data_IF_078097516699
#
_entry.id   IF_078097516699
#
_cell.length_a   1.000
_cell.length_b   1.000
_cell.length_c   1.000
_cell.angle_alpha   90.00
_cell.angle_beta   90.00
_cell.angle_gamma   90.00
#
_symmetry.space_group_name_H-M   'P 1'
#
loop_
_entity.id
_entity.type
_entity.pdbx_description
1 polymer ?
#
# COMPACT_ATOMS: atom_id res chain seq x y z
N UNK A 1 12.06 -4.34 -5.63
CA UNK A 1 12.14 -3.55 -6.82
C UNK A 1 11.81 -1.55 -6.73
N UNK A 2 13.37 -1.38 -7.66
CA UNK A 2 13.28 0.31 -7.47
C UNK A 2 12.00 0.68 -8.79
N UNK A 3 11.46 1.34 -8.57
CA UNK A 3 9.75 1.85 -9.20
C UNK A 3 9.91 1.64 -10.83
N UNK A 4 8.75 1.21 -10.84
CA UNK A 4 7.90 1.57 -12.40
C UNK A 4 6.85 1.95 -11.99
N UNK A 5 5.85 2.50 -12.52
CA UNK A 5 4.23 2.51 -12.91
C UNK A 5 3.44 1.06 -12.77
N UNK A 6 3.93 0.53 -13.51
CA UNK A 6 3.12 -0.82 -14.09
C UNK A 6 3.23 -1.71 -12.23
N UNK A 7 4.11 -1.73 -11.69
CA UNK A 7 4.54 -2.12 -10.53
C UNK A 7 3.40 -1.48 -9.34
N UNK A 8 3.48 -0.63 -9.41
CA UNK A 8 2.38 0.06 -8.72
C UNK A 8 0.78 -0.63 -8.89
N UNK A 9 0.13 -0.30 -10.19
CA UNK A 9 -1.03 -1.00 -10.36
C UNK A 9 -1.00 -2.46 -10.38
N UNK A 10 0.09 -2.84 -10.27
CA UNK A 10 -0.34 -4.43 -9.95
C UNK A 10 -0.43 -4.86 -8.36
N UNK A 11 0.56 -4.11 -7.52
CA UNK A 11 0.35 -4.13 -6.40
C UNK A 11 -0.75 -3.71 -5.68
N UNK A 12 -1.65 -2.94 -6.29
CA UNK A 12 -2.76 -2.01 -6.06
C UNK A 12 -4.17 -3.30 -6.22
N UNK A 13 -3.83 -4.01 -7.39
CA UNK A 13 -4.89 -4.49 -7.85
C UNK A 13 -4.74 -6.02 -7.23
N UNK A 14 -3.71 -6.20 -6.48
CA UNK A 14 -3.62 -7.60 -5.75
C UNK A 14 -4.36 -6.77 -4.27
N UNK A 15 -3.87 -5.66 -4.00
CA UNK A 15 -4.57 -5.24 -2.68
C UNK A 15 -5.99 -5.45 -2.80
N UNK A 16 -6.18 -4.37 -3.59
CA UNK A 16 -8.24 -4.44 -4.30
C UNK A 16 -8.74 -5.88 -3.94
N UNK A 17 -8.15 -7.28 -4.49
CA UNK A 17 -8.89 -8.52 -4.57
C UNK A 17 -8.37 -8.90 -3.42
N UNK A 18 -7.95 -8.75 -2.36
CA UNK A 18 -7.87 -9.03 -1.47
C UNK A 18 -8.53 -8.79 0.30
N UNK A 19 -8.84 -7.15 -0.59
CA UNK A 19 -9.28 -6.63 0.81
C UNK A 19 -10.64 -7.32 1.47
N UNK A 20 -10.68 -8.75 1.73
CA UNK A 20 -12.09 -8.70 2.16
C UNK A 20 -12.36 -8.30 3.78
N UNK A 21 -10.74 -8.33 3.98
CA UNK A 21 -10.64 -8.10 5.45
C UNK A 21 -9.68 -6.34 5.97
N UNK A 22 -9.15 -5.78 7.36
CA UNK A 22 -8.23 -5.24 7.52
C UNK A 22 -6.90 -5.66 7.54
N UNK A 23 -6.18 -5.25 6.42
CA UNK A 23 -4.62 -5.71 5.70
C UNK A 23 -4.00 -4.80 6.41
N UNK A 24 -2.53 -5.57 6.80
CA UNK A 24 -1.12 -5.20 6.74
C UNK A 24 0.23 -5.41 5.93
N UNK A 25 0.64 -4.47 5.47
CA UNK A 25 1.61 -5.09 4.32
C UNK A 25 2.73 -4.20 4.38
N UNK A 26 3.99 -4.96 4.19
CA UNK A 26 5.26 -4.56 4.93
C UNK A 26 5.91 -4.53 3.04
N UNK A 27 6.74 -3.84 3.13
CA UNK A 27 7.50 -3.65 2.13
C UNK A 27 9.16 -3.48 2.09
N UNK A 28 10.01 -4.18 1.75
CA UNK A 28 11.44 -4.22 2.57
C UNK A 28 12.20 -3.04 1.89
N UNK A 29 12.74 -1.85 2.26
CA UNK A 29 13.45 -0.96 1.94
C UNK A 29 14.51 -1.51 0.79
N UNK A 30 14.85 -2.65 1.14
CA UNK A 30 16.12 -3.19 0.61
C UNK A 30 15.67 -3.51 -0.87
N UNK A 31 14.54 -3.82 -1.33
CA UNK A 31 13.98 -4.05 -2.56
C UNK A 31 13.31 -2.93 -2.83
N UNK A 32 12.06 -2.19 -2.21
CA UNK A 32 11.72 -1.03 -2.90
C UNK A 32 12.10 0.39 -2.73
N UNK A 33 11.49 1.31 -3.09
CA UNK A 33 12.04 2.46 -2.56
C UNK A 33 11.30 3.84 -2.03
N UNK A 34 11.46 4.77 -1.52
CA UNK A 34 9.90 5.55 -0.95
C UNK A 34 8.93 5.93 -2.09
N UNK A 35 9.90 6.05 -3.18
CA UNK A 35 8.47 6.65 -4.07
C UNK A 35 7.68 5.98 -4.82
N UNK A 36 7.98 4.33 -4.99
CA UNK A 36 7.16 3.18 -4.94
C UNK A 36 5.92 3.22 -3.39
N UNK A 37 6.51 3.79 -2.08
CA UNK A 37 5.41 3.32 -1.43
C UNK A 37 4.71 4.77 -1.37
N UNK A 38 4.66 5.84 -1.35
CA UNK A 38 4.37 7.16 -1.51
C UNK A 38 3.30 7.11 -3.06
N UNK A 39 3.69 6.49 -4.16
CA UNK A 39 2.78 6.31 -5.20
C UNK A 39 1.41 5.41 -4.77
N UNK A 40 1.65 3.97 -4.55
CA UNK A 40 1.01 3.22 -4.11
C UNK A 40 -0.42 3.47 -2.58
N UNK A 41 0.17 4.47 -1.99
CA UNK A 41 -0.57 4.92 -1.31
C UNK A 41 -1.52 6.04 -1.58
N UNK A 42 -1.01 6.63 -2.60
CA UNK A 42 -1.75 7.87 -3.02
C UNK A 42 -2.84 7.10 -4.20
N UNK A 43 -1.99 6.17 -4.84
CA UNK A 43 -3.23 5.30 -6.04
C UNK A 43 -4.50 4.24 -5.28
N UNK A 44 -3.99 3.67 -3.82
CA UNK A 44 -5.09 3.24 -2.91
C UNK A 44 -5.87 4.52 -2.71
N UNK A 45 -5.30 5.17 -2.13
CA UNK A 45 -6.33 6.04 -1.38
C UNK A 45 -7.48 6.80 -2.71
N UNK A 46 -6.77 6.72 -3.70
CA UNK A 46 -8.18 7.02 -4.65
C UNK A 46 -9.11 6.23 -5.15
N UNK A 47 -8.90 4.42 -5.04
CA UNK A 47 -9.21 3.60 -5.50
C UNK A 47 -10.27 2.93 -4.18
N UNK A 48 -9.69 3.18 -2.94
CA UNK A 48 -10.57 2.56 -2.08
C UNK A 48 -10.61 4.24 -0.51
N UNK A 49 -12.01 4.96 -1.38
CA UNK A 49 -12.01 6.06 -0.48
C UNK A 49 -12.81 5.65 0.89
N UNK A 50 -13.08 4.69 0.75
CA UNK A 50 -14.37 4.25 2.12
C UNK A 50 -12.94 3.64 3.34
N UNK A 51 -11.91 3.84 3.16
CA UNK A 51 -11.27 2.92 3.68
C UNK A 51 -9.55 3.48 4.48
N UNK A 52 -9.66 3.16 5.83
CA UNK A 52 -8.29 3.72 6.15
C UNK A 52 -7.26 3.71 6.13
N UNK A 53 -6.41 3.93 5.10
CA UNK A 53 -5.33 3.88 4.74
C UNK A 53 -3.94 4.53 6.20
N UNK A 54 -3.39 3.71 6.23
CA UNK A 54 -2.10 4.39 7.94
C UNK A 54 -0.55 3.59 7.04
N UNK A 55 0.07 4.81 7.30
CA UNK A 55 1.27 4.74 7.01
C UNK A 55 2.40 4.83 7.59
N UNK A 56 3.37 3.82 8.01
CA UNK A 56 4.74 4.43 9.00
C UNK A 56 5.96 3.62 7.95
N UNK A 57 7.25 4.09 8.85
CA UNK A 57 8.19 3.59 8.93
C UNK A 57 8.69 3.26 9.84
N UNK A 58 9.43 1.92 9.65
CA UNK A 58 10.33 1.41 10.76
C UNK A 58 11.67 1.18 9.95
N UNK A 59 13.09 0.27 10.70
CA UNK A 59 14.21 0.55 9.87
C UNK A 59 14.37 -0.30 8.89
N UNK A 60 13.38 -1.56 8.49
CA UNK A 60 13.73 -2.43 7.47
C UNK A 60 12.65 -1.95 6.57
N UNK A 61 10.99 -1.72 6.66
CA UNK A 61 10.64 -1.75 6.21
C UNK A 61 9.69 -0.51 6.26
N UNK A 62 8.56 -0.19 4.36
CA UNK A 62 7.92 0.72 4.86
C UNK A 62 6.34 0.00 5.00
N UNK A 63 5.67 0.27 5.88
CA UNK A 63 4.65 -0.21 6.46
C UNK A 63 3.44 0.70 6.05
N UNK A 64 2.34 -0.27 5.17
CA UNK A 64 0.82 0.21 5.21
C UNK A 64 -0.19 -0.61 5.70
N UNK A 65 -0.87 -0.05 6.66
CA UNK A 65 -1.94 -0.95 6.88
C UNK A 65 -3.39 0.11 5.95
N UNK A 66 -4.38 -0.99 5.97
CA UNK A 66 -5.69 -0.54 5.51
C UNK A 66 -6.65 -1.19 6.59
N UNK A 67 -7.31 -0.21 7.00
CA UNK A 67 -8.75 -0.89 7.84
C UNK A 67 -9.79 -0.68 6.97
N UNK A 68 -11.12 -1.73 7.37
CA UNK A 68 -11.64 -1.72 6.75
C UNK A 68 -12.31 -0.19 7.25
N UNK A 69 -13.66 0.78 6.55
CA UNK A 69 -14.42 1.87 7.78
C UNK A 69 -15.38 1.12 8.09
N UNK A 70 -15.57 0.71 9.56
CA UNK A 70 -16.80 0.60 9.97
C UNK A 70 -17.92 1.78 9.66
N UNK A 71 -18.45 1.29 8.94
CA UNK A 71 -20.18 2.09 8.36
C UNK A 71 -20.45 1.10 8.64
#
# INVERSE_FOLDING_TARGET
>A
MKTTNNLVAGEANFIMRHLVRTQTNKYNKSFYDGKFFRTLHKTLKGKLPNHKIKTWDDDEYYVMRIDEDDQ
#
